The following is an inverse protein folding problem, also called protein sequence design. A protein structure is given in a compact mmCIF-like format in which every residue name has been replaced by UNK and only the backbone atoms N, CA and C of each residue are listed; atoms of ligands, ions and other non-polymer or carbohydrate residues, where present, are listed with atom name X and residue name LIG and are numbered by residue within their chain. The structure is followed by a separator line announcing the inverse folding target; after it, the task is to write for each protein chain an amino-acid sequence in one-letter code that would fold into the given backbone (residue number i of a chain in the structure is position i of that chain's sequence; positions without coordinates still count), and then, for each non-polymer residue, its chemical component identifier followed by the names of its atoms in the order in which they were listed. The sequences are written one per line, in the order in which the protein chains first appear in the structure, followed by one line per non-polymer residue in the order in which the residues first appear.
data_IF_759775563896
#
_entry.id   IF_759775563896
#
_cell.length_a   1.000
_cell.length_b   1.000
_cell.length_c   1.000
_cell.angle_alpha   90.00
_cell.angle_beta   90.00
_cell.angle_gamma   90.00
#
_symmetry.space_group_name_H-M   'P 1'
#
loop_
_entity.id
_entity.type
_entity.pdbx_description
1 polymer ?
#
# COMPACT_ATOMS: atom_id res chain seq x y z
N UNK A 1 -1.72 20.83 40.37
CA UNK A 1 -1.26 21.76 41.09
C UNK A 1 0.70 21.80 41.36
N UNK A 2 1.10 20.17 41.52
CA UNK A 2 2.46 20.31 41.58
C UNK A 2 3.19 20.83 39.82
N UNK A 3 2.56 20.49 39.16
CA UNK A 3 3.45 20.61 37.64
C UNK A 3 3.53 22.68 37.52
N UNK A 4 2.10 22.99 37.66
CA UNK A 4 2.22 24.60 37.41
C UNK A 4 2.85 25.11 38.50
N UNK A 5 3.81 24.93 39.72
CA UNK A 5 4.09 25.55 40.63
C UNK A 5 6.13 25.65 40.53
N UNK A 6 6.02 24.87 39.52
CA UNK A 6 7.18 24.65 38.86
C UNK A 6 8.31 25.26 38.12
N UNK A 7 8.21 26.58 38.78
CA UNK A 7 9.32 26.98 38.23
C UNK A 7 10.79 26.76 38.46
N UNK A 8 10.80 25.72 39.21
CA UNK A 8 11.82 25.14 39.36
C UNK A 8 11.64 23.39 40.38
N UNK A 9 11.61 22.74 39.17
CA UNK A 9 11.04 21.30 39.88
C UNK A 9 12.35 20.46 40.67
N UNK A 10 13.21 21.60 41.22
CA UNK A 10 14.36 20.94 41.54
C UNK A 10 13.90 20.77 43.44
N UNK A 11 13.51 21.26 43.95
CA UNK A 11 12.37 21.10 45.47
C UNK A 11 12.54 19.80 45.80
N UNK A 12 11.64 18.72 44.69
CA UNK A 12 11.60 17.40 44.90
C UNK A 12 12.58 16.14 44.49
N UNK A 13 13.20 15.99 45.50
CA UNK A 13 14.13 14.71 45.38
C UNK A 13 14.53 13.48 45.61
N UNK A 14 15.16 12.55 45.33
CA UNK A 14 14.90 10.78 45.39
C UNK A 14 14.59 10.85 47.12
N UNK A 15 15.25 12.30 47.65
CA UNK A 15 15.23 11.86 49.58
C UNK A 15 14.28 11.97 49.97
N UNK A 16 13.44 12.97 48.92
CA UNK A 16 11.84 12.71 49.49
C UNK A 16 10.91 12.08 49.43
N UNK A 17 10.93 11.18 48.46
CA UNK A 17 11.00 10.08 48.40
C UNK A 17 11.06 8.96 49.16
N UNK A 18 12.17 9.19 49.85
CA UNK A 18 12.21 8.16 50.79
C UNK A 18 11.75 8.61 52.44
N UNK A 19 11.87 10.14 52.33
CA UNK A 19 11.21 10.30 53.64
C UNK A 19 9.51 10.38 53.59
N UNK A 20 9.04 10.13 52.44
CA UNK A 20 7.27 9.86 52.27
C UNK A 20 7.25 8.77 52.07
N UNK A 21 7.87 7.61 52.07
CA UNK A 21 7.98 6.10 51.70
C UNK A 21 7.93 5.65 53.45
N UNK A 22 9.25 5.93 54.10
CA UNK A 22 8.98 5.57 55.50
C UNK A 22 7.85 6.31 55.91
N UNK A 23 7.45 8.01 56.22
CA UNK A 23 6.68 8.20 56.64
C UNK A 23 5.01 7.56 55.86
N UNK A 24 4.55 7.26 55.18
CA UNK A 24 3.40 5.99 55.31
C UNK A 24 3.81 5.07 55.17
N UNK A 25 4.61 4.34 55.02
CA UNK A 25 4.90 2.47 55.27
C UNK A 25 4.25 2.15 53.52
N UNK A 26 4.85 3.05 52.34
CA UNK A 26 4.10 2.75 51.05
C UNK A 26 6.14 2.77 50.47
N UNK A 27 6.65 1.70 49.96
CA UNK A 27 7.49 2.17 49.09
C UNK A 27 7.20 2.79 47.54
N UNK A 28 7.34 3.86 47.65
CA UNK A 28 7.00 4.50 46.50
C UNK A 28 7.75 4.49 44.95
N UNK A 29 8.74 3.78 45.12
CA UNK A 29 9.56 2.96 44.32
C UNK A 29 8.93 1.82 43.31
N UNK A 30 8.04 1.46 43.69
CA UNK A 30 7.27 -0.07 43.51
C UNK A 30 5.78 0.28 43.66
N UNK A 31 5.15 1.45 44.39
CA UNK A 31 4.05 1.76 44.30
C UNK A 31 3.34 2.38 42.87
N UNK A 32 2.26 2.62 42.90
CA UNK A 32 1.86 4.10 41.73
C UNK A 32 2.50 3.82 40.51
N UNK A 33 3.27 2.33 40.17
CA UNK A 33 3.96 2.85 38.89
C UNK A 33 3.25 3.41 37.37
N UNK A 34 2.27 3.13 37.40
CA UNK A 34 1.31 3.66 36.27
C UNK A 34 1.08 5.45 36.69
N UNK A 35 1.04 6.28 37.55
CA UNK A 35 0.69 6.87 38.52
C UNK A 35 2.39 7.78 37.80
N UNK A 36 3.04 7.50 38.30
CA UNK A 36 4.68 7.84 38.16
C UNK A 36 4.95 7.73 36.65
N UNK A 37 4.55 6.87 35.60
CA UNK A 37 4.43 7.12 34.16
C UNK A 37 3.76 7.88 33.42
N UNK A 38 2.42 8.08 34.24
CA UNK A 38 1.51 9.26 33.97
C UNK A 38 2.21 10.72 34.06
N UNK A 39 2.41 10.92 35.06
CA UNK A 39 3.20 12.08 35.36
C UNK A 39 4.35 12.25 34.61
N UNK A 40 5.32 11.04 34.30
CA UNK A 40 6.65 11.85 33.85
C UNK A 40 5.94 11.92 31.73
N UNK A 41 5.33 11.14 31.69
CA UNK A 41 4.44 11.76 30.54
C UNK A 41 4.14 13.20 30.04
N UNK A 42 2.78 13.52 31.26
CA UNK A 42 2.49 14.65 30.96
C UNK A 42 3.59 15.78 30.81
N UNK A 43 4.52 15.65 31.88
CA UNK A 43 5.57 16.77 31.69
C UNK A 43 6.71 16.80 30.35
N UNK A 44 6.90 15.48 29.64
CA UNK A 44 7.41 15.52 28.16
C UNK A 44 6.24 16.05 27.47
N UNK A 45 4.67 15.72 27.67
CA UNK A 45 4.20 16.09 26.63
C UNK A 45 3.88 17.55 26.63
N UNK A 46 3.73 18.37 27.58
CA UNK A 46 4.00 20.01 27.84
C UNK A 46 5.19 20.17 27.35
N UNK A 47 6.05 19.58 27.74
CA UNK A 47 7.83 20.51 26.90
C UNK A 47 7.75 20.27 25.47
N UNK A 48 6.69 19.11 24.78
CA UNK A 48 7.45 19.13 23.38
C UNK A 48 6.34 19.78 22.28
N UNK A 49 5.02 20.72 23.13
CA UNK A 49 4.24 21.46 22.82
C UNK A 49 4.91 22.57 22.38
N UNK A 50 5.76 23.09 22.58
CA UNK A 50 6.74 23.99 21.95
C UNK A 50 7.60 23.61 20.73
N UNK A 51 7.81 22.55 20.34
CA UNK A 51 8.25 21.73 19.15
C UNK A 51 9.61 21.33 19.33
N UNK A 52 10.82 22.06 20.56
CA UNK A 52 11.75 21.84 20.45
C UNK A 52 12.59 21.89 22.25
N UNK A 53 13.00 20.79 22.17
CA UNK A 53 13.77 19.98 23.29
C UNK A 53 15.13 20.68 23.48
N UNK A 54 15.29 21.77 24.64
CA UNK A 54 16.48 22.15 24.59
C UNK A 54 17.24 21.35 25.61
N UNK A 55 18.54 21.57 25.70
CA UNK A 55 19.22 21.12 26.83
C UNK A 55 19.16 21.09 28.39
N UNK A 56 17.99 22.07 28.76
CA UNK A 56 17.76 22.28 30.16
C UNK A 56 16.44 21.48 30.27
N UNK A 57 15.71 21.04 29.29
CA UNK A 57 14.87 19.90 29.08
C UNK A 57 15.54 18.46 29.55
N UNK A 58 16.31 18.21 28.64
CA UNK A 58 17.01 16.98 29.11
C UNK A 58 16.98 16.59 30.34
N UNK A 59 17.95 17.42 31.38
CA UNK A 59 18.17 17.53 32.48
C UNK A 59 16.97 17.44 33.40
N UNK A 60 16.21 18.25 33.27
CA UNK A 60 14.51 18.13 33.91
C UNK A 60 13.96 16.48 33.46
N UNK A 61 13.99 16.12 32.45
CA UNK A 61 13.28 14.83 32.30
C UNK A 61 14.22 13.95 33.05
N UNK A 62 15.82 13.43 32.96
CA UNK A 62 16.45 12.98 33.49
C UNK A 62 16.63 12.97 35.28
N UNK A 63 16.29 14.35 35.75
CA UNK A 63 15.93 14.47 37.02
C UNK A 63 14.72 13.50 37.41
N UNK A 64 13.40 14.28 36.48
CA UNK A 64 12.45 13.36 37.12
C UNK A 64 12.16 12.38 37.04
N UNK A 65 12.61 11.54 36.01
CA UNK A 65 12.87 9.69 35.84
C UNK A 65 13.87 9.61 37.24
N UNK A 66 14.77 9.94 37.37
CA UNK A 66 15.21 9.55 39.32
C UNK A 66 14.34 9.90 40.21
N UNK A 67 13.86 11.18 40.25
CA UNK A 67 12.91 11.09 41.33
C UNK A 67 11.69 10.25 41.37
N UNK A 68 11.14 9.85 40.37
CA UNK A 68 10.23 9.38 40.37
C UNK A 68 10.48 7.67 40.35
N UNK A 69 11.92 7.50 40.33
CA UNK A 69 12.38 6.12 40.31
C UNK A 69 11.67 5.59 38.99
N UNK A 70 11.72 5.58 37.60
CA UNK A 70 11.58 5.54 36.86
C UNK A 70 12.83 4.88 35.78
N UNK A 71 12.58 3.59 35.29
CA UNK A 71 14.23 2.38 34.64
C UNK A 71 13.80 3.21 33.34
N UNK A 72 15.07 2.47 32.78
CA UNK A 72 14.76 2.47 31.07
C UNK A 72 13.90 1.72 30.61
N UNK A 73 13.11 0.88 31.23
CA UNK A 73 12.04 -0.43 30.56
C UNK A 73 11.03 0.57 30.85
N UNK A 74 10.70 1.43 31.83
CA UNK A 74 9.34 2.20 31.85
C UNK A 74 9.24 3.76 30.96
N UNK A 75 10.46 4.24 31.07
CA UNK A 75 10.72 5.24 29.91
C UNK A 75 10.24 5.32 28.87
N UNK A 76 10.68 3.44 28.22
CA UNK A 76 11.14 2.94 27.11
C UNK A 76 9.41 2.92 26.07
N UNK A 77 8.61 2.96 26.34
CA UNK A 77 7.37 2.72 26.09
C UNK A 77 6.36 4.25 25.75
N UNK A 78 6.84 5.23 26.63
CA UNK A 78 6.43 6.63 26.88
C UNK A 78 6.83 7.38 25.85
N UNK A 79 8.82 6.98 25.76
CA UNK A 79 9.27 7.93 24.98
C UNK A 79 8.72 6.99 23.48
N UNK A 80 8.58 5.89 23.10
CA UNK A 80 8.24 5.92 21.46
C UNK A 80 6.50 6.45 21.47
N UNK A 81 6.21 6.10 22.26
CA UNK A 81 5.05 7.15 22.39
C UNK A 81 4.92 8.60 22.26
N UNK A 82 5.89 9.27 22.60
CA UNK A 82 5.76 10.71 22.31
C UNK A 82 6.40 10.73 20.60
N UNK A 83 7.43 10.17 20.61
CA UNK A 83 8.27 9.76 19.17
C UNK A 83 7.49 9.63 17.75
N UNK A 84 6.34 8.67 18.19
CA UNK A 84 5.16 8.18 17.38
C UNK A 84 4.24 9.75 16.94
N UNK A 85 4.21 10.16 17.85
CA UNK A 85 2.96 11.53 18.34
C UNK A 85 3.69 12.39 16.77
N UNK A 86 4.83 12.76 17.20
CA UNK A 86 5.80 13.74 16.72
C UNK A 86 5.78 13.64 15.51
N UNK A 87 6.30 12.41 14.88
CA UNK A 87 6.03 11.64 13.68
C UNK A 87 4.95 12.27 12.71
N UNK A 88 3.90 11.46 13.62
CA UNK A 88 2.18 11.70 13.42
C UNK A 88 1.94 13.27 12.65
N UNK A 89 2.39 14.27 13.43
CA UNK A 89 2.64 15.58 13.01
C UNK A 89 3.18 16.07 12.46
N UNK A 90 4.35 15.63 12.34
CA UNK A 90 5.27 16.31 10.69
C UNK A 90 5.23 15.18 9.49
N UNK A 91 4.34 14.69 9.65
CA UNK A 91 3.72 13.49 7.95
C UNK A 91 2.09 14.03 7.86
N UNK A 92 1.57 15.20 9.09
CA UNK A 92 0.32 15.29 8.83
C UNK A 92 0.12 16.39 7.37
N UNK A 93 0.39 16.65 7.29
CA UNK A 93 0.68 17.29 5.78
C UNK A 93 1.01 17.26 4.55
N UNK A 94 1.35 16.07 4.36
CA UNK A 94 2.32 14.99 3.37
C UNK A 94 3.53 15.36 2.76
N UNK A 95 3.70 15.89 3.53
CA UNK A 95 5.28 16.77 3.49
C UNK A 95 6.30 16.06 4.75
N UNK A 96 7.49 16.16 4.75
CA UNK A 96 8.70 15.70 5.77
C UNK A 96 9.91 16.65 5.06
N UNK A 97 9.56 18.41 5.47
CA UNK A 97 10.42 19.23 5.55
C UNK A 97 11.93 18.80 6.51
N UNK A 98 12.92 19.73 6.12
CA UNK A 98 13.91 19.76 6.70
C UNK A 98 14.03 19.85 7.81
N UNK A 99 13.32 21.11 9.00
CA UNK A 99 13.14 21.46 10.05
C UNK A 99 13.00 20.15 10.44
N UNK A 100 11.55 19.77 10.19
CA UNK A 100 11.11 18.90 10.80
C UNK A 100 11.95 17.15 10.75
N UNK A 101 12.67 16.85 9.70
CA UNK A 101 13.40 15.90 9.92
C UNK A 101 14.95 16.15 10.47
N UNK A 102 14.98 17.24 11.13
CA UNK A 102 15.90 17.26 12.23
C UNK A 102 15.73 17.62 13.38
N UNK A 103 14.12 18.01 13.44
CA UNK A 103 13.13 18.23 14.78
C UNK A 103 13.24 16.22 15.46
N UNK A 104 12.70 15.98 14.28
CA UNK A 104 12.41 14.09 14.71
C UNK A 104 13.75 13.47 15.36
N UNK A 105 15.16 13.36 14.16
CA UNK A 105 16.57 13.65 14.78
C UNK A 105 17.02 14.00 15.95
N UNK A 106 17.09 14.75 16.27
CA UNK A 106 16.77 15.95 17.69
C UNK A 106 16.21 14.98 19.10
N UNK A 107 14.96 14.60 18.44
CA UNK A 107 13.92 14.10 19.52
C UNK A 107 14.15 12.63 19.86
N UNK A 108 14.89 11.97 18.73
CA UNK A 108 15.32 10.67 18.89
C UNK A 108 16.23 10.47 19.82
N UNK A 109 17.12 11.20 19.40
CA UNK A 109 18.36 11.11 20.76
C UNK A 109 18.08 11.72 21.51
N UNK A 110 17.41 12.71 21.98
CA UNK A 110 17.03 13.38 23.23
C UNK A 110 16.39 12.51 24.18
N UNK A 111 15.51 11.39 23.45
CA UNK A 111 14.83 10.46 24.63
C UNK A 111 15.79 8.53 24.07
N UNK A 112 16.84 9.32 23.69
CA UNK A 112 17.38 8.03 23.71
C UNK A 112 16.88 6.82 23.33
N UNK A 113 16.07 7.25 21.95
CA UNK A 113 15.85 5.53 20.77
C UNK A 113 16.66 5.04 20.09
N UNK A 114 16.96 4.01 19.90
CA UNK A 114 17.62 2.96 18.83
C UNK A 114 17.40 3.80 17.24
N UNK A 115 17.84 3.77 16.60
CA UNK A 115 17.99 4.23 15.34
C UNK A 115 16.87 2.99 14.40
N UNK A 116 16.94 2.25 14.80
CA UNK A 116 15.41 1.30 14.13
C UNK A 116 14.54 1.07 14.53
N UNK A 117 14.27 1.61 16.21
CA UNK A 117 12.86 1.92 16.31
C UNK A 117 12.30 3.02 15.72
N UNK A 118 12.78 4.39 15.71
CA UNK A 118 12.54 5.79 15.62
C UNK A 118 12.21 5.55 13.51
N UNK A 119 13.05 4.79 13.28
CA UNK A 119 12.86 4.88 11.58
C UNK A 119 11.84 3.58 11.58
N UNK A 120 11.76 2.47 11.79
CA UNK A 120 10.40 1.55 12.04
C UNK A 120 9.19 2.33 12.35
N UNK A 121 9.20 3.67 13.60
CA UNK A 121 7.78 3.96 14.03
C UNK A 121 7.29 4.99 12.63
N UNK A 122 8.56 5.85 12.30
CA UNK A 122 8.12 6.48 10.79
C UNK A 122 7.50 5.74 9.66
N UNK A 123 8.55 4.87 9.38
CA UNK A 123 7.95 3.99 8.07
C UNK A 123 6.54 3.49 8.17
N UNK A 124 6.03 3.03 9.72
CA UNK A 124 4.76 2.39 9.66
C UNK A 124 3.82 4.05 9.53
N UNK A 125 4.08 4.79 9.73
CA UNK A 125 3.28 6.16 9.83
C UNK A 125 3.10 7.29 8.88
N UNK A 126 4.38 6.75 7.88
CA UNK A 126 4.13 7.38 6.78
C UNK A 126 3.59 6.46 5.68
N UNK A 127 3.54 5.45 5.49
CA UNK A 127 2.68 4.10 5.13
C UNK A 127 1.66 4.00 5.44
N UNK A 128 0.96 4.56 6.50
CA UNK A 128 -0.73 4.39 6.93
C UNK A 128 -0.86 5.93 6.29
N UNK A 129 -0.31 7.06 6.15
CA UNK A 129 -0.60 7.82 5.56
C UNK A 129 -0.53 8.18 3.90
N UNK A 130 0.36 7.19 3.41
CA UNK A 130 -0.21 7.58 1.80
C UNK A 130 -0.92 6.70 1.97
N UNK A 131 -1.15 5.48 2.70
CA UNK A 131 -2.61 4.23 2.09
C UNK A 131 -4.00 4.89 2.16
N UNK A 132 -3.85 6.26 3.42
CA UNK A 132 -5.19 7.33 2.92
C UNK A 132 -5.43 7.88 2.29
N UNK A 133 -3.92 8.55 1.51
CA UNK A 133 -4.44 9.03 0.46
C UNK A 133 -4.66 8.39 -0.78
N UNK A 134 -4.24 7.14 -1.02
CA UNK A 134 -4.61 5.94 -1.90
C UNK A 134 -5.83 5.22 -1.90
N UNK A 135 -6.30 5.47 -0.67
CA UNK A 135 -7.83 4.92 -0.32
C UNK A 135 -8.78 6.12 -0.57
N UNK A 136 -8.76 7.36 -0.67
CA UNK A 136 -9.19 8.29 -0.95
C UNK A 136 -8.91 8.36 -2.13
N UNK A 137 -8.16 8.36 -3.06
CA UNK A 137 -8.06 8.43 -4.87
C UNK A 137 -8.99 7.14 -5.05
N UNK A 138 -8.39 5.71 -4.82
CA UNK A 138 -9.27 5.19 -5.18
C UNK A 138 -11.00 4.65 -4.51
N UNK A 139 -11.32 5.70 -4.34
CA UNK A 139 -12.87 5.15 -3.88
C UNK A 139 -14.32 5.00 -4.38
N UNK A 140 -13.82 5.31 -6.02
CA UNK A 140 -14.74 4.89 -6.70
C UNK A 140 -14.11 4.06 -7.97
N UNK A 141 -13.11 3.54 -7.30
CA UNK A 141 -12.04 2.28 -8.14
C UNK A 141 -11.39 2.66 -9.59
N UNK A 142 -11.50 4.46 -9.82
CA UNK A 142 -10.44 4.65 -10.70
C UNK A 142 -9.10 5.03 -10.21
N UNK A 143 -8.23 5.62 -10.71
CA UNK A 143 -7.48 6.66 -10.95
C UNK A 143 -7.14 7.49 -12.21
N UNK A 144 -7.83 9.06 -11.77
CA UNK A 144 -7.64 10.04 -12.42
C UNK A 144 -5.98 10.76 -12.81
N UNK A 145 -5.54 11.35 -13.40
CA UNK A 145 -4.07 12.10 -14.08
C UNK A 145 -3.96 12.58 -12.62
N UNK A 146 -4.79 13.30 -11.88
CA UNK A 146 -4.12 13.97 -11.05
C UNK A 146 -4.61 13.50 -9.57
N UNK A 147 -5.24 12.70 -9.30
CA UNK A 147 -5.13 11.69 -8.39
C UNK A 147 -3.79 10.88 -8.18
N UNK A 148 -3.12 10.68 -9.46
CA UNK A 148 -1.87 9.74 -9.64
C UNK A 148 -0.98 10.65 -9.54
N UNK A 149 -0.85 11.89 -9.86
CA UNK A 149 0.35 12.95 -9.44
C UNK A 149 0.12 12.89 -7.97
N UNK A 150 -1.19 13.16 -7.32
CA UNK A 150 -1.30 13.21 -5.81
C UNK A 150 -0.38 12.26 -5.24
N UNK A 151 -0.91 10.81 -5.45
CA UNK A 151 -0.14 9.51 -4.93
C UNK A 151 1.16 9.69 -4.73
N UNK A 152 1.90 10.26 -6.13
CA UNK A 152 2.97 10.24 -6.42
C UNK A 152 4.24 11.64 -5.31
N UNK A 153 3.31 12.55 -5.53
CA UNK A 153 3.83 13.56 -4.78
C UNK A 153 4.18 13.09 -3.18
N UNK A 154 3.11 12.92 -2.62
CA UNK A 154 3.26 11.81 -1.08
C UNK A 154 3.92 10.43 -0.90
N UNK A 155 4.05 10.12 -1.97
CA UNK A 155 5.28 9.19 -1.35
C UNK A 155 6.44 9.85 -1.97
N UNK A 156 6.78 10.55 -2.60
CA UNK A 156 8.28 11.06 -2.76
C UNK A 156 8.85 12.10 -1.67
N UNK A 157 7.69 13.02 -1.58
CA UNK A 157 7.58 13.87 -0.03
C UNK A 157 8.02 13.01 1.19
N UNK A 158 7.50 11.58 1.28
CA UNK A 158 7.43 10.74 2.19
C UNK A 158 8.41 9.92 2.27
N UNK A 159 9.60 9.74 1.09
CA UNK A 159 10.44 9.15 0.69
C UNK A 159 10.05 8.03 0.61
N UNK A 160 8.98 7.15 0.65
CA UNK A 160 8.38 5.83 1.02
C UNK A 160 9.03 4.75 -0.65
N UNK A 161 9.40 3.60 -0.18
CA UNK A 161 9.15 2.62 -1.02
C UNK A 161 7.71 1.73 -1.60
N UNK A 162 7.24 1.94 -2.79
CA UNK A 162 5.51 0.88 -2.71
C UNK A 162 5.99 -0.28 -2.23
N UNK A 163 4.67 -0.53 -1.50
CA UNK A 163 4.93 -2.39 -1.28
C UNK A 163 4.22 -2.73 -2.37
N UNK A 164 4.57 -3.86 -2.64
CA UNK A 164 4.59 -5.12 -3.36
C UNK A 164 3.50 -5.22 -3.67
N UNK A 165 2.79 -5.42 -4.97
CA UNK A 165 1.75 -4.87 -5.75
C UNK A 165 0.86 -3.79 -6.04
N UNK A 166 1.88 -2.48 -5.66
CA UNK A 166 0.92 -1.40 -5.28
C UNK A 166 0.74 -1.00 -6.82
N UNK A 167 1.96 -0.98 -7.25
CA UNK A 167 1.67 -0.84 -9.04
C UNK A 167 0.59 -1.19 -9.77
N UNK A 168 0.49 -2.44 -9.43
CA UNK A 168 -0.21 -3.57 -9.98
C UNK A 168 -1.73 -2.81 -10.09
N UNK A 169 -1.70 -2.70 -8.83
CA UNK A 169 -3.48 -2.13 -7.96
C UNK A 169 -3.58 -0.58 -8.80
N UNK A 170 -2.30 0.23 -8.82
CA UNK A 170 -2.67 1.81 -9.34
C UNK A 170 -2.87 1.48 -11.14
N UNK A 171 -2.15 0.91 -11.76
CA UNK A 171 -2.70 0.53 -13.27
C UNK A 171 -3.93 -0.15 -13.67
N UNK A 172 -4.13 -1.05 -12.20
CA UNK A 172 -6.17 -1.26 -13.21
C UNK A 172 -6.82 -0.61 -12.89
N UNK A 173 -6.70 0.74 -11.83
CA UNK A 173 -7.37 1.89 -11.71
C UNK A 173 -7.21 3.01 -12.55
N UNK A 174 -5.93 2.87 -12.99
CA UNK A 174 -5.58 4.06 -14.35
C UNK A 174 -6.56 2.95 -15.79
N UNK A 175 -6.56 1.60 -16.32
CA UNK A 175 -7.12 1.44 -16.68
C UNK A 175 -8.58 1.53 -17.47
N UNK A 176 -8.85 1.39 -15.82
CA UNK A 176 -10.55 1.49 -15.56
C UNK A 176 -10.86 2.82 -15.51
N UNK A 177 -9.82 3.79 -15.41
CA UNK A 177 -10.66 5.26 -15.72
C UNK A 177 -10.60 5.87 -17.30
N UNK A 178 -9.40 5.30 -17.82
CA UNK A 178 -9.27 5.47 -19.33
C UNK A 178 -10.29 4.81 -19.97
N UNK A 179 -10.72 3.38 -19.75
CA UNK A 179 -11.94 2.53 -20.36
C UNK A 179 -13.00 3.22 -20.30
N UNK A 180 -13.36 4.07 -19.07
CA UNK A 180 -14.83 4.74 -19.02
C UNK A 180 -14.75 5.47 -19.60
N UNK A 181 -13.59 6.12 -20.16
CA UNK A 181 -13.88 7.75 -20.69
C UNK A 181 -13.28 7.50 -22.37
N UNK A 182 -12.99 6.24 -22.37
CA UNK A 182 -13.08 5.53 -24.11
C UNK A 182 -11.96 5.93 -24.65
N UNK A 183 -10.50 6.41 -23.88
CA UNK A 183 -9.39 6.49 -24.06
C UNK A 183 -8.68 4.64 -23.38
N UNK A 184 -7.98 4.27 -24.73
CA UNK A 184 -7.46 2.97 -24.16
C UNK A 184 -5.55 3.62 -23.88
N UNK A 185 -5.43 2.53 -23.15
CA UNK A 185 -4.00 3.00 -22.57
C UNK A 185 -2.88 2.66 -24.00
N UNK A 186 -1.73 3.10 -23.69
CA UNK A 186 -0.82 2.67 -24.78
C UNK A 186 0.30 2.47 -24.16
N UNK A 187 1.20 1.46 -24.40
CA UNK A 187 2.27 0.82 -23.95
C UNK A 187 3.33 0.32 -24.78
N UNK A 188 4.81 0.59 -24.07
CA UNK A 188 5.47 0.06 -25.43
C UNK A 188 5.11 -1.58 -25.87
N UNK A 189 5.47 -1.59 -26.76
CA UNK A 189 5.48 -3.54 -27.02
C UNK A 189 7.33 -3.79 -27.09
N UNK A 190 7.17 -4.94 -26.57
CA UNK A 190 8.47 -5.83 -26.43
C UNK A 190 8.64 -6.41 -27.88
N UNK A 191 7.82 -5.84 -28.81
CA UNK A 191 8.11 -6.44 -30.50
C UNK A 191 7.57 -5.67 -30.97
N UNK A 192 7.92 -5.96 -32.75
CA UNK A 192 7.76 -4.60 -33.42
C UNK A 192 6.30 -5.19 -34.26
N UNK A 193 5.51 -4.11 -33.90
CA UNK A 193 4.23 -3.75 -34.66
C UNK A 193 3.97 -3.77 -35.89
N UNK A 194 3.12 -3.93 -36.69
CA UNK A 194 2.78 -3.39 -37.66
C UNK A 194 2.67 -1.53 -38.01
N UNK A 195 2.86 -1.31 -39.28
CA UNK A 195 2.48 0.19 -39.13
C UNK A 195 1.20 0.97 -38.54
N UNK A 196 0.93 1.76 -37.80
CA UNK A 196 -0.41 2.42 -37.23
C UNK A 196 -1.16 1.29 -36.34
N UNK A 197 0.00 -0.06 -35.98
CA UNK A 197 -0.94 -1.03 -34.68
C UNK A 197 -0.17 0.02 -33.28
N UNK A 198 -0.96 -0.06 -32.35
CA UNK A 198 -0.82 0.37 -31.41
C UNK A 198 -0.99 -1.18 -29.81
N UNK A 199 -0.07 -1.12 -29.23
CA UNK A 199 -0.19 -2.02 -28.08
C UNK A 199 -0.72 -1.24 -27.30
N UNK A 200 -1.73 -1.84 -26.33
CA UNK A 200 -2.57 -1.38 -25.44
C UNK A 200 -2.27 -2.56 -24.15
N UNK A 201 -1.96 -3.26 -23.75
CA UNK A 201 -1.38 -4.01 -22.77
C UNK A 201 -0.10 -4.67 -22.73
N UNK A 202 0.74 -5.01 -22.29
CA UNK A 202 2.04 -6.01 -22.39
C UNK A 202 2.13 -6.77 -20.89
N UNK A 203 1.60 -7.92 -20.46
CA UNK A 203 2.08 -8.90 -19.47
C UNK A 203 2.26 -9.92 -19.73
N UNK A 204 2.99 -10.67 -18.14
CA UNK A 204 2.88 -11.79 -18.57
C UNK A 204 1.76 -12.61 -18.76
N UNK A 205 1.81 -14.17 -18.72
CA UNK A 205 0.73 -14.67 -19.27
C UNK A 205 1.02 -15.80 -18.99
N UNK A 206 -0.06 -16.79 -18.80
CA UNK A 206 -0.16 -18.08 -18.77
C UNK A 206 -1.63 -18.30 -19.90
N UNK A 207 -0.98 -19.45 -20.82
CA UNK A 207 -2.14 -19.57 -21.76
C UNK A 207 -2.20 -21.27 -22.27
N UNK A 208 -3.64 -21.54 -22.42
CA UNK A 208 -3.81 -23.24 -23.20
C UNK A 208 -4.82 -23.03 -23.99
N UNK A 209 -4.82 -23.83 -24.65
CA UNK A 209 -6.04 -24.62 -25.67
C UNK A 209 -7.45 -24.98 -24.51
N UNK A 210 -8.60 -24.62 -24.85
CA UNK A 210 -9.69 -25.20 -23.84
C UNK A 210 -10.28 -25.98 -24.61
N UNK A 211 -10.76 -27.18 -24.17
CA UNK A 211 -12.16 -27.76 -24.61
C UNK A 211 -13.22 -27.65 -24.29
N UNK A 212 -14.00 -26.81 -25.75
CA UNK A 212 -14.66 -26.25 -25.36
C UNK A 212 -16.33 -26.92 -25.10
N UNK A 213 -16.00 -28.37 -25.34
CA UNK A 213 -17.25 -29.22 -24.66
C UNK A 213 -17.06 -29.66 -23.15
N UNK A 214 -16.03 -29.50 -22.95
CA UNK A 214 -15.83 -29.87 -21.22
C UNK A 214 -16.08 -28.48 -20.73
N UNK A 215 -15.60 -27.46 -21.00
CA UNK A 215 -15.83 -26.00 -20.82
C UNK A 215 -17.46 -25.86 -20.00
N UNK A 216 -17.84 -26.10 -21.57
CA UNK A 216 -19.71 -26.18 -21.31
C UNK A 216 -20.36 -26.96 -20.64
N UNK A 217 -19.65 -28.07 -20.16
CA UNK A 217 -20.77 -29.29 -19.42
C UNK A 217 -19.99 -28.99 -17.84
N UNK A 218 -18.72 -28.23 -17.71
CA UNK A 218 -18.38 -27.51 -16.30
C UNK A 218 -18.88 -26.07 -15.74
N UNK A 219 -19.37 -25.13 -16.53
CA UNK A 219 -19.45 -23.64 -16.38
C UNK A 219 -21.09 -23.59 -17.00
N UNK A 220 -21.60 -24.63 -17.48
CA UNK A 220 -22.87 -24.36 -17.89
C UNK A 220 -23.34 -23.56 -19.20
N UNK A 221 -24.07 -24.07 -20.04
CA UNK A 221 -24.56 -23.71 -21.00
C UNK A 221 -24.93 -22.32 -21.42
N UNK A 222 -25.83 -22.09 -20.44
CA UNK A 222 -26.43 -20.92 -20.26
C UNK A 222 -25.63 -19.43 -19.71
N UNK A 223 -24.71 -19.93 -19.01
CA UNK A 223 -23.57 -19.24 -18.61
C UNK A 223 -22.87 -18.39 -19.47
N UNK A 224 -22.67 -19.77 -20.61
CA UNK A 224 -21.51 -19.52 -21.66
C UNK A 224 -22.49 -18.31 -22.83
N UNK A 225 -23.64 -18.68 -22.79
CA UNK A 225 -24.20 -17.68 -23.72
C UNK A 225 -24.57 -16.77 -23.24
N UNK A 226 -24.94 -16.03 -22.13
CA UNK A 226 -25.10 -15.29 -21.91
C UNK A 226 -23.99 -14.35 -21.11
N UNK A 227 -22.17 -14.81 -21.23
CA UNK A 227 -21.08 -14.18 -20.89
C UNK A 227 -21.28 -14.21 -19.51
N UNK A 228 -22.42 -14.20 -18.21
CA UNK A 228 -22.28 -14.51 -17.05
C UNK A 228 -21.23 -15.58 -16.07
N UNK A 229 -19.79 -15.32 -16.48
CA UNK A 229 -19.02 -16.35 -15.94
C UNK A 229 -17.94 -15.87 -14.63
N UNK A 230 -18.21 -14.72 -14.77
CA UNK A 230 -17.00 -13.47 -13.72
C UNK A 230 -16.62 -13.88 -12.40
N UNK A 231 -17.66 -14.65 -11.94
CA UNK A 231 -17.67 -15.42 -10.10
C UNK A 231 -17.40 -16.57 -10.38
N UNK A 232 -17.19 -17.48 -11.48
CA UNK A 232 -16.47 -18.81 -11.87
C UNK A 232 -14.97 -18.59 -12.41
N UNK A 233 -14.29 -20.41 -12.14
CA UNK A 233 -12.84 -20.56 -12.23
C UNK A 233 -13.05 -21.30 -13.65
N UNK A 234 -11.95 -21.12 -14.48
CA UNK A 234 -11.93 -22.33 -15.48
C UNK A 234 -11.35 -23.38 -14.70
N UNK A 235 -12.06 -24.47 -14.90
CA UNK A 235 -10.93 -25.71 -14.08
C UNK A 235 -10.16 -25.86 -15.07
N UNK A 236 -8.79 -26.72 -14.12
CA UNK A 236 -7.97 -27.21 -15.33
C UNK A 236 -8.62 -28.31 -16.10
N UNK A 237 -9.11 -29.18 -15.88
CA UNK A 237 -9.71 -30.62 -16.40
C UNK A 237 -9.95 -30.07 -17.59
N UNK A 238 -9.96 -28.90 -17.75
CA UNK A 238 -10.73 -28.17 -18.92
C UNK A 238 -9.31 -27.52 -20.10
N UNK A 239 -8.42 -27.31 -19.78
CA UNK A 239 -7.53 -27.03 -20.26
C UNK A 239 -6.76 -28.30 -21.09
N UNK A 240 -6.38 -27.66 -22.36
CA UNK A 240 -5.58 -28.70 -23.54
C UNK A 240 -3.98 -28.85 -23.59
N UNK A 241 -3.52 -29.62 -22.63
CA UNK A 241 -2.38 -29.96 -22.76
C UNK A 241 -1.39 -29.21 -21.72
N UNK A 242 -0.16 -29.07 -21.82
CA UNK A 242 0.75 -27.80 -20.91
C UNK A 242 0.18 -26.55 -20.72
N UNK A 243 0.53 -25.76 -20.27
CA UNK A 243 -0.17 -24.69 -19.96
C UNK A 243 1.56 -23.70 -20.79
N UNK A 244 1.18 -23.05 -21.55
CA UNK A 244 3.20 -22.10 -22.29
C UNK A 244 2.53 -21.02 -21.09
N UNK A 245 3.85 -20.58 -20.96
CA UNK A 245 4.37 -19.20 -20.08
C UNK A 245 5.02 -18.39 -20.87
N UNK A 246 4.58 -17.08 -20.70
CA UNK A 246 5.46 -16.02 -21.78
C UNK A 246 4.44 -14.69 -21.19
N UNK A 247 4.67 -14.21 -22.63
CA UNK A 247 3.72 -12.61 -22.43
C UNK A 247 2.62 -12.85 -23.16
N UNK A 248 1.60 -12.16 -22.90
CA UNK A 248 0.57 -11.35 -24.13
C UNK A 248 0.79 -9.97 -23.86
N UNK A 249 0.28 -9.43 -25.42
CA UNK A 249 0.50 -8.49 -26.20
C UNK A 249 -0.47 -8.19 -26.94
N UNK A 250 -1.25 -7.09 -26.08
CA UNK A 250 -2.87 -6.83 -26.71
C UNK A 250 -2.69 -5.21 -27.91
N UNK A 251 -3.10 -5.76 -28.82
CA UNK A 251 -2.77 -4.46 -29.64
C UNK A 251 -4.48 -3.74 -30.30
N UNK A 252 -4.60 -2.98 -30.77
CA UNK A 252 -5.20 -2.49 -31.50
C UNK A 252 -6.78 -3.72 -32.72
N UNK A 253 -5.22 -4.41 -32.65
CA UNK A 253 -5.72 -5.38 -34.05
C UNK A 253 -5.72 -6.85 -33.58
N UNK A 254 -5.13 -7.21 -32.53
CA UNK A 254 -4.58 -8.80 -32.26
C UNK A 254 -4.10 -8.64 -31.14
N UNK A 255 -4.49 -10.33 -30.60
CA UNK A 255 -3.27 -10.16 -29.45
C UNK A 255 -2.05 -11.26 -29.85
N UNK A 256 -1.06 -10.95 -29.06
CA UNK A 256 -0.34 -11.56 -29.65
C UNK A 256 0.84 -12.45 -27.96
N UNK A 257 0.84 -13.81 -28.34
CA UNK A 257 1.09 -14.44 -27.13
C UNK A 257 3.05 -15.16 -27.82
N UNK A 258 3.47 -14.67 -26.62
CA UNK A 258 5.26 -15.18 -26.59
C UNK A 258 5.72 -16.25 -25.63
N UNK A 259 6.03 -16.87 -26.37
CA UNK A 259 6.71 -18.08 -25.22
C UNK A 259 7.79 -17.64 -25.63
N UNK A 260 8.91 -17.39 -24.60
CA UNK A 260 10.53 -17.07 -24.82
C UNK A 260 10.99 -16.36 -26.51
N UNK A 261 11.79 -17.12 -26.79
CA UNK A 261 12.49 -16.18 -28.72
C UNK A 261 11.30 -17.00 -29.61
N UNK A 262 10.50 -17.56 -29.37
CA UNK A 262 9.65 -18.19 -30.62
C UNK A 262 8.65 -16.75 -31.20
N UNK A 263 8.43 -17.18 -32.36
CA UNK A 263 7.62 -16.21 -33.23
C UNK A 263 6.37 -16.07 -31.97
N UNK A 264 5.86 -15.16 -32.12
CA UNK A 264 4.20 -15.05 -31.31
C UNK A 264 2.98 -15.61 -32.37
N UNK A 265 2.28 -16.39 -31.70
CA UNK A 265 0.89 -16.62 -31.62
C UNK A 265 0.12 -15.65 -31.60
N UNK A 266 -0.78 -15.54 -33.60
CA UNK A 266 -1.29 -14.88 -33.66
C UNK A 266 -3.09 -14.72 -32.92
N UNK A 267 -3.70 -13.74 -32.40
CA UNK A 267 -5.37 -13.76 -32.66
C UNK A 267 -5.62 -12.82 -33.08
N UNK A 268 -6.07 -12.73 -34.05
CA UNK A 268 -6.80 -11.14 -34.82
C UNK A 268 -7.63 -10.80 -33.53
N UNK A 269 -8.35 -9.70 -33.81
CA UNK A 269 -9.72 -9.92 -32.96
C UNK A 269 -10.90 -9.78 -33.60
N UNK A 270 -10.56 -9.59 -35.01
CA UNK A 270 -11.61 -9.83 -36.10
C UNK A 270 -12.27 -11.14 -36.10
N UNK A 271 -11.28 -12.43 -35.86
CA UNK A 271 -11.71 -13.37 -35.64
C UNK A 271 -12.14 -13.84 -34.35
N UNK A 272 -12.77 -13.28 -32.98
CA UNK A 272 -12.63 -13.51 -32.06
C UNK A 272 -14.72 -13.29 -32.80
N UNK A 273 -15.21 -14.32 -31.67
CA UNK A 273 -16.80 -14.58 -31.49
C UNK A 273 -17.27 -14.22 -30.06
N UNK A 274 -16.20 -14.30 -28.62
CA UNK A 274 -16.84 -14.13 -27.67
C UNK A 274 -15.75 -14.39 -26.86
N UNK A 275 -15.86 -13.16 -25.91
CA UNK A 275 -14.92 -13.29 -24.39
C UNK A 275 -15.29 -13.84 -23.16
N UNK A 276 -14.84 -14.32 -22.62
CA UNK A 276 -15.85 -14.27 -21.45
C UNK A 276 -14.60 -14.55 -20.23
N UNK A 277 -14.91 -13.84 -19.45
CA UNK A 277 -14.15 -13.32 -17.95
C UNK A 277 -14.60 -13.67 -17.20
N UNK A 278 -13.34 -15.35 -16.12
CA UNK A 278 -13.48 -15.79 -15.02
C UNK A 278 -12.93 -15.47 -14.34
N UNK A 279 -12.52 -15.74 -12.97
CA UNK A 279 -12.35 -15.30 -11.72
C UNK A 279 -10.69 -15.29 -12.10
N UNK A 280 -10.31 -16.73 -12.45
CA UNK A 280 -8.60 -17.26 -12.72
C UNK A 280 -8.21 -16.36 -14.26
N UNK A 281 -8.56 -15.84 -14.87
CA UNK A 281 -8.54 -15.53 -16.80
C UNK A 281 -9.29 -15.37 -17.20
N UNK A 282 -8.71 -14.76 -18.48
CA UNK A 282 -10.06 -14.29 -19.49
C UNK A 282 -10.03 -15.85 -20.52
N UNK A 283 -11.60 -16.02 -21.09
CA UNK A 283 -11.59 -17.05 -22.45
C UNK A 283 -12.10 -16.22 -23.46
N UNK A 284 -10.94 -16.36 -24.12
CA UNK A 284 -11.71 -16.14 -25.46
C UNK A 284 -11.69 -17.05 -26.67
N UNK A 285 -13.25 -16.84 -27.05
CA UNK A 285 -13.38 -18.03 -28.61
C UNK A 285 -13.08 -17.30 -29.85
N UNK A 286 -12.89 -17.92 -30.41
CA UNK A 286 -12.48 -17.47 -31.94
C UNK A 286 -13.71 -17.97 -32.83
N UNK A 287 -14.16 -17.12 -34.13
CA UNK A 287 -15.19 -17.62 -34.79
C UNK A 287 -15.27 -19.21 -35.43
N UNK A 288 -14.22 -19.30 -35.34
CA UNK A 288 -13.97 -21.18 -36.09
C UNK A 288 -13.80 -21.99 -34.58
N UNK A 289 -14.72 -21.55 -33.34
CA UNK A 289 -15.08 -22.48 -32.55
C UNK A 289 -13.96 -23.15 -31.50
N UNK A 290 -12.72 -22.15 -32.06
CA UNK A 290 -11.31 -22.39 -30.83
C UNK A 290 -11.64 -21.46 -30.18
N UNK A 291 -11.40 -22.24 -28.60
CA UNK A 291 -11.17 -21.62 -27.17
C UNK A 291 -9.72 -21.65 -26.92
N UNK A 292 -9.29 -20.71 -26.09
CA UNK A 292 -7.50 -20.29 -25.51
C UNK A 292 -8.11 -19.50 -24.42
N UNK A 293 -7.76 -20.14 -23.29
CA UNK A 293 -7.92 -19.25 -21.42
C UNK A 293 -6.45 -18.47 -21.69
N UNK A 294 -6.39 -17.55 -20.97
CA UNK A 294 -5.34 -16.41 -21.04
C UNK A 294 -5.54 -16.10 -19.43
N UNK A 295 -4.42 -16.46 -19.02
CA UNK A 295 -4.18 -15.67 -17.28
C UNK A 295 -3.10 -15.14 -17.02
N UNK A 296 -3.28 -13.54 -17.49
CA UNK A 296 -2.33 -12.43 -16.92
C UNK A 296 -2.15 -12.24 -15.82
N UNK A 297 -2.73 -13.25 -14.58
CA UNK A 297 -2.31 -12.96 -13.42
C UNK A 297 -3.28 -11.81 -12.76
N UNK A 298 -2.59 -11.19 -11.88
CA UNK A 298 -3.60 -9.33 -10.98
C UNK A 298 -4.22 -9.05 -12.74
N UNK A 299 -3.40 -8.58 -13.27
CA UNK A 299 -3.81 -8.01 -14.65
C UNK A 299 -5.22 -8.35 -15.57
N UNK A 300 -5.52 -9.89 -14.90
CA UNK A 300 -7.12 -10.39 -15.90
C UNK A 300 -7.89 -9.32 -16.04
N UNK A 301 -8.09 -8.20 -15.15
CA UNK A 301 -9.54 -7.83 -15.05
C UNK A 301 -9.06 -6.45 -16.18
N UNK A 302 -7.95 -6.22 -15.68
CA UNK A 302 -6.93 -4.83 -17.18
C UNK A 302 -7.09 -5.15 -18.37
N UNK A 303 -6.81 -6.48 -18.38
CA UNK A 303 -7.02 -6.86 -19.27
C UNK A 303 -8.22 -7.54 -20.18
N UNK A 304 -9.25 -7.87 -19.96
CA UNK A 304 -10.43 -8.29 -19.88
C UNK A 304 -11.53 -7.30 -20.47
N UNK A 305 -11.02 -5.67 -19.55
CA UNK A 305 -11.75 -4.57 -19.86
C UNK A 305 -11.40 -4.04 -21.14
N UNK A 306 -9.88 -4.08 -21.51
CA UNK A 306 -9.31 -3.55 -22.39
C UNK A 306 -9.59 -4.32 -23.87
N UNK A 307 -9.98 -5.31 -23.43
CA UNK A 307 -10.23 -6.48 -24.55
C UNK A 307 -11.54 -6.37 -24.82
N UNK A 308 -12.26 -6.13 -23.98
CA UNK A 308 -13.42 -5.74 -23.88
C UNK A 308 -14.15 -4.66 -25.14
N UNK A 309 -13.54 -3.77 -24.52
CA UNK A 309 -13.73 -2.30 -25.23
C UNK A 309 -13.45 -2.17 -27.23
N UNK A 310 -11.64 -3.07 -26.83
CA UNK A 310 -11.26 -2.95 -28.41
C UNK A 310 -12.30 -3.69 -29.41
N UNK A 311 -13.00 -5.11 -28.71
CA UNK A 311 -14.29 -5.40 -29.40
C UNK A 311 -15.48 -5.01 -29.37
N UNK A 312 -16.20 -4.50 -28.27
CA UNK A 312 -17.78 -4.04 -28.64
C UNK A 312 -17.82 -2.42 -28.54
N UNK A 313 -16.51 -1.86 -28.38
CA UNK A 313 -16.87 -0.16 -28.14
C UNK A 313 -16.90 0.24 -26.51
N UNK A 314 -17.54 1.75 -26.36
CA UNK A 314 -18.35 1.76 -25.01
C UNK A 314 -19.21 1.04 -24.71
N UNK A 315 -19.51 0.77 -23.26
CA UNK A 315 -20.60 -0.22 -22.59
C UNK A 315 -21.71 1.19 -23.02
N UNK A 316 -22.99 1.23 -22.88
CA UNK A 316 -23.86 1.61 -23.59
C UNK A 316 -24.48 1.90 -22.01
#
# INVERSE_FOLDING_TARGET
NVVAAAESPVEFGPSDRVRISERHGVDLSRAFADERRGLYQAVLDYRLTDGDLSGPDRHLLGHLARTLALSAADLRPVHERAFGVAVSEAVADDCLSVDERLLLFKLQHLLGLDARVAEGAYDILARQRLLRVVAAALCDGELSPDEEAEIERVREALSLRPPEGFEVMLEQARVRYHTRRGRLPEVEAPVPLATGETARIAASVRWSGVDGTALRTAVGEQALQTGRTSGKTVPDRVLKGRQSVGEVILTDRRILLRAGAQTPREIRLSNLAQILRFRNGTVVRTKVDRYVYLDPGDRNEAFYAVLHRLLFGAPK
#
